data_IF_464271179128
#
_entry.id   IF_464271179128
#
_cell.length_a   1.000
_cell.length_b   1.000
_cell.length_c   1.000
_cell.angle_alpha   90.00
_cell.angle_beta   90.00
_cell.angle_gamma   90.00
#
_symmetry.space_group_name_H-M   'P 1'
#
loop_
_entity.id
_entity.type
_entity.pdbx_description
1 polymer ?
#
# COMPACT_ATOMS: atom_id res chain seq x y z
N UNK A 1 -10.84 6.79 -2.23
CA UNK A 1 -10.14 6.24 -1.11
C UNK A 1 -9.07 7.39 -0.95
N UNK A 2 -8.53 7.34 0.76
CA UNK A 2 -7.93 8.37 1.43
C UNK A 2 -6.97 8.04 1.78
N UNK A 3 -5.28 7.98 1.68
CA UNK A 3 -4.19 7.15 2.20
C UNK A 3 -3.75 8.56 3.21
N UNK A 4 -3.66 7.66 4.40
CA UNK A 4 -2.99 8.78 5.44
C UNK A 4 -1.20 8.35 5.87
N UNK A 5 -0.02 8.81 5.92
CA UNK A 5 0.89 8.26 6.06
C UNK A 5 0.70 7.80 7.61
N UNK A 6 1.36 6.73 8.38
CA UNK A 6 1.62 6.25 9.47
C UNK A 6 2.60 6.99 10.24
N UNK A 7 2.25 7.33 11.58
CA UNK A 7 3.11 7.86 12.77
C UNK A 7 4.72 7.50 12.66
N UNK A 8 4.70 5.81 12.09
CA UNK A 8 5.20 5.24 12.96
C UNK A 8 6.47 4.54 11.69
N UNK A 9 6.99 5.09 10.85
CA UNK A 9 7.96 4.27 9.37
C UNK A 9 7.43 4.08 8.23
N UNK A 10 7.63 3.62 7.45
CA UNK A 10 7.58 4.02 6.08
C UNK A 10 6.47 3.43 5.52
N UNK A 11 5.53 3.21 6.39
CA UNK A 11 3.99 2.48 5.30
C UNK A 11 2.78 3.71 5.52
N UNK A 12 2.27 3.26 4.54
CA UNK A 12 0.83 4.44 4.40
C UNK A 12 -0.38 3.00 4.18
N UNK A 13 -1.44 3.84 5.08
CA UNK A 13 -2.69 3.30 5.08
C UNK A 13 -3.95 3.97 4.66
N UNK A 14 -4.61 3.09 4.47
CA UNK A 14 -6.54 3.72 4.07
C UNK A 14 -6.74 4.49 5.47
N UNK A 15 -7.51 5.59 5.36
CA UNK A 15 -8.09 6.06 6.45
C UNK A 15 -8.97 4.83 7.66
N UNK A 16 -10.24 3.95 6.63
CA UNK A 16 -10.84 2.82 7.01
C UNK A 16 -9.73 1.73 7.52
N UNK A 17 -8.64 1.64 7.50
CA UNK A 17 -7.70 0.71 7.77
C UNK A 17 -7.51 -0.83 6.99
N UNK A 18 -8.37 -0.79 5.94
CA UNK A 18 -8.64 -1.68 5.03
C UNK A 18 -6.78 -1.99 4.42
N UNK A 19 -6.66 -1.04 3.68
CA UNK A 19 -5.34 -1.56 3.19
C UNK A 19 -3.85 -0.55 3.96
N UNK A 20 -2.52 -1.49 3.56
CA UNK A 20 -1.31 -0.67 3.66
C UNK A 20 -0.61 -1.08 2.82
N UNK A 21 0.39 0.05 2.18
CA UNK A 21 1.28 -0.17 2.02
C UNK A 21 2.70 0.06 2.94
N UNK A 22 3.21 -0.67 2.98
CA UNK A 22 4.71 -0.57 3.44
C UNK A 22 5.86 -0.86 2.11
N UNK A 23 6.86 0.10 2.97
CA UNK A 23 8.31 0.08 1.96
C UNK A 23 9.82 -0.39 2.80
N UNK A 24 10.18 -1.49 2.25
CA UNK A 24 11.24 -2.61 2.82
C UNK A 24 12.38 -2.64 1.28
N UNK A 25 13.32 -2.21 1.79
CA UNK A 25 14.74 -2.30 0.43
C UNK A 25 14.28 -1.91 -0.61
N UNK A 26 13.54 -0.84 -1.10
CA UNK A 26 12.92 -0.50 -2.49
C UNK A 26 11.86 -1.36 -3.08
N UNK A 27 10.95 -2.05 -2.00
CA UNK A 27 9.98 -3.23 -2.35
C UNK A 27 8.66 -2.09 -1.78
N UNK A 28 8.20 -1.91 -2.76
CA UNK A 28 6.31 -1.67 -2.02
C UNK A 28 5.24 -3.03 -2.00
N UNK A 29 5.20 -3.15 -0.95
CA UNK A 29 4.28 -4.51 -0.67
C UNK A 29 2.77 -3.83 -0.22
N UNK A 30 1.59 -4.03 -0.93
CA UNK A 30 0.21 -3.71 -0.64
C UNK A 30 -0.23 -5.02 0.09
N UNK A 31 -1.07 -4.14 1.08
CA UNK A 31 -2.08 -5.83 2.16
C UNK A 31 -3.06 -5.23 2.02
N UNK A 32 -4.20 -5.97 2.10
CA UNK A 32 -5.86 -5.79 2.33
C UNK A 32 -6.24 -6.88 3.41
N UNK A 33 -6.02 -5.88 4.56
CA UNK A 33 -6.66 -6.68 5.76
C UNK A 33 -5.25 -7.66 6.40
N UNK A 34 -4.37 -6.92 6.28
CA UNK A 34 -3.11 -7.95 6.83
C UNK A 34 -2.78 -9.03 5.73
N UNK A 35 -3.18 -9.53 4.62
CA UNK A 35 -3.25 -10.15 3.34
C UNK A 35 -2.38 -9.47 2.53
N UNK A 36 -1.06 -10.09 2.06
CA UNK A 36 -0.39 -9.43 1.00
C UNK A 36 -0.93 -9.94 -0.33
N UNK A 37 -1.24 -8.66 -1.06
CA UNK A 37 -1.98 -9.00 -2.27
C UNK A 37 -1.05 -8.46 -3.48
N UNK A 38 0.40 -7.27 -3.02
CA UNK A 38 1.02 -7.14 -3.87
C UNK A 38 2.53 -7.07 -3.59
N UNK A 39 3.65 -7.15 -4.24
CA UNK A 39 4.42 -6.61 -3.94
C UNK A 39 5.47 -5.99 -5.43
N UNK A 40 5.95 -4.99 -5.63
CA UNK A 40 5.95 -3.86 -6.28
C UNK A 40 7.79 -3.36 -6.69
N UNK A 41 8.80 -3.19 -7.35
CA UNK A 41 9.97 -2.64 -7.31
C UNK A 41 9.92 -1.63 -8.07
N UNK A 42 10.69 -0.33 -8.33
CA UNK A 42 11.63 0.61 -8.91
C UNK A 42 10.00 1.34 -8.79
N UNK A 43 10.61 2.30 -9.98
CA UNK A 43 9.94 3.24 -10.75
C UNK A 43 8.36 3.36 -10.41
N UNK A 44 7.42 4.43 -10.10
CA UNK A 44 6.03 3.89 -9.74
C UNK A 44 5.62 2.80 -8.80
N UNK A 45 6.58 2.07 -8.06
CA UNK A 45 6.05 1.33 -7.98
C UNK A 45 4.99 1.28 -6.49
N UNK A 46 4.85 2.17 -5.67
CA UNK A 46 3.93 2.68 -4.81
C UNK A 46 2.69 3.34 -5.72
N UNK A 47 2.34 3.61 -6.75
CA UNK A 47 1.24 3.90 -7.57
C UNK A 47 1.00 2.90 -8.17
N UNK A 48 1.25 2.21 -8.60
CA UNK A 48 1.21 0.52 -8.82
C UNK A 48 0.11 0.01 -7.65
N UNK A 49 1.04 -0.23 -6.23
CA UNK A 49 0.36 -0.35 -5.18
C UNK A 49 -0.81 0.28 -5.00
N UNK A 50 -0.81 1.41 -5.16
CA UNK A 50 -2.28 2.01 -4.67
C UNK A 50 -3.48 1.57 -5.72
N UNK A 51 -3.17 1.83 -7.31
CA UNK A 51 -4.02 1.32 -8.05
C UNK A 51 -4.58 -0.28 -8.05
N UNK A 52 -3.56 -0.64 -7.48
CA UNK A 52 -3.81 -1.97 -7.06
C UNK A 52 -5.39 -2.25 -6.59
N UNK A 53 -4.82 -1.38 -4.80
CA UNK A 53 -5.49 -1.49 -3.55
C UNK A 53 -7.25 -0.78 -4.55
N UNK A 54 -7.64 0.44 -5.35
CA UNK A 54 -8.29 1.18 -6.30
C UNK A 54 -8.70 0.31 -6.55
N UNK A 55 -8.31 -0.94 -7.73
CA UNK A 55 -9.27 -1.72 -8.58
C UNK A 55 -10.10 -2.96 -7.45
N UNK A 56 -9.38 -3.40 -6.37
CA UNK A 56 -9.98 -3.80 -4.86
C UNK A 56 -11.06 -3.57 -4.13
N UNK A 57 -11.16 -2.24 -4.55
CA UNK A 57 -12.24 -1.52 -3.43
C UNK A 57 -13.41 -1.03 -4.64
N UNK A 58 -13.69 -1.75 -5.69
CA UNK A 58 -14.61 -2.10 -6.62
C UNK A 58 -15.31 -2.95 -6.05
#
# INVERSE_FOLDING_TARGET
MTWIRGTDGPYIRTEDGRFYICKAAGVYTLSDNNVLVCSERGEGALERCKAKAEELAK
#
